data_IF_525251572012
#
_entry.id   IF_525251572012
#
_cell.length_a   1.000
_cell.length_b   1.000
_cell.length_c   1.000
_cell.angle_alpha   90.00
_cell.angle_beta   90.00
_cell.angle_gamma   90.00
#
_symmetry.space_group_name_H-M   'P 1'
#
loop_
_entity.id
_entity.type
_entity.pdbx_description
1 polymer ?
#
# COMPACT_ATOMS: atom_id res chain seq x y z
N UNK A 1 -6.18 15.73 13.86
CA UNK A 1 -4.73 15.27 13.36
C UNK A 1 -5.39 13.90 13.00
N UNK A 2 -5.73 13.33 11.80
CA UNK A 2 -6.38 11.94 11.29
C UNK A 2 -5.41 10.94 11.21
N UNK A 3 -6.17 9.62 11.69
CA UNK A 3 -5.13 8.80 12.10
C UNK A 3 -5.00 7.63 10.84
N UNK A 4 -4.85 8.14 9.93
CA UNK A 4 -4.67 7.80 8.31
C UNK A 4 -3.98 7.10 7.69
N UNK A 5 -4.06 5.46 7.32
CA UNK A 5 -2.89 4.29 7.34
C UNK A 5 -2.53 4.31 5.26
N UNK A 6 -1.75 5.09 4.72
CA UNK A 6 -1.32 4.98 3.88
C UNK A 6 -1.46 3.05 3.50
N UNK A 7 -1.86 2.58 2.39
CA UNK A 7 -1.42 1.23 2.11
C UNK A 7 -1.45 0.50 0.54
N UNK A 8 -0.69 0.08 0.16
CA UNK A 8 -0.49 -0.87 -1.21
C UNK A 8 -0.08 -2.36 -0.66
N UNK A 9 -0.62 -2.76 -2.08
CA UNK A 9 -0.45 -4.37 -2.34
C UNK A 9 0.08 -4.88 -3.28
N UNK A 10 0.95 -5.45 -3.48
CA UNK A 10 2.07 -5.81 -4.81
C UNK A 10 2.76 -6.90 -4.39
N UNK A 11 3.01 -8.06 -5.46
CA UNK A 11 4.35 -8.74 -5.45
C UNK A 11 5.48 -7.89 -5.29
N UNK A 12 6.20 -8.72 -4.36
CA UNK A 12 7.83 -8.61 -4.07
C UNK A 12 9.23 -8.75 -5.06
N UNK A 13 8.66 -8.14 -6.04
CA UNK A 13 9.30 -8.14 -7.51
C UNK A 13 10.20 -6.99 -8.20
N UNK A 14 11.18 -7.40 -9.36
CA UNK A 14 11.99 -6.24 -9.38
C UNK A 14 10.73 -4.82 -10.69
N UNK A 15 9.77 -5.60 -10.59
CA UNK A 15 9.10 -4.98 -11.26
C UNK A 15 8.09 -3.79 -10.43
N UNK A 16 8.08 -4.34 -9.57
CA UNK A 16 7.60 -3.09 -8.34
C UNK A 16 8.05 -2.32 -7.82
N UNK A 17 9.59 -2.77 -7.27
CA UNK A 17 10.53 -2.07 -6.64
C UNK A 17 11.01 -0.52 -6.95
N UNK A 18 10.98 -0.32 -8.14
CA UNK A 18 10.98 1.22 -8.87
C UNK A 18 9.70 1.89 -8.05
N UNK A 19 8.91 0.83 -8.61
CA UNK A 19 7.54 2.00 -8.00
C UNK A 19 7.25 2.24 -6.72
N UNK A 20 7.39 1.14 -6.16
CA UNK A 20 7.77 1.62 -4.63
C UNK A 20 8.91 2.83 -3.97
N UNK A 21 9.82 2.44 -4.62
CA UNK A 21 11.03 3.20 -4.46
C UNK A 21 10.21 4.79 -4.42
N UNK A 22 9.87 4.94 -5.73
CA UNK A 22 9.55 6.30 -6.95
C UNK A 22 8.70 7.01 -6.27
N UNK A 23 7.28 5.98 -5.61
CA UNK A 23 6.35 6.22 -5.07
C UNK A 23 6.20 6.63 -3.71
N UNK A 24 7.50 6.01 -2.96
CA UNK A 24 7.57 6.64 -1.62
C UNK A 24 8.62 8.09 -1.47
N UNK A 25 9.35 7.95 -2.87
CA UNK A 25 10.39 9.50 -2.45
C UNK A 25 8.91 10.54 -2.97
N UNK A 26 8.53 10.40 -3.46
CA UNK A 26 6.99 11.42 -3.93
C UNK A 26 6.66 11.54 -2.31
N UNK A 27 6.45 10.54 -1.93
CA UNK A 27 5.08 11.17 -0.61
C UNK A 27 6.32 11.71 0.02
N UNK A 28 7.88 11.49 0.51
CA UNK A 28 8.64 11.97 1.49
C UNK A 28 8.63 13.62 1.29
N UNK A 29 9.19 14.10 -0.47
CA UNK A 29 9.39 14.74 -1.31
C UNK A 29 8.38 15.66 -1.07
N UNK A 30 7.15 15.45 -1.77
CA UNK A 30 5.99 16.52 -1.96
C UNK A 30 5.19 16.34 -1.24
N UNK A 31 4.27 15.17 -0.88
CA UNK A 31 3.25 14.66 0.07
C UNK A 31 3.35 15.07 1.15
N UNK A 32 3.92 15.42 2.02
CA UNK A 32 4.29 15.71 3.17
C UNK A 32 3.63 14.48 4.07
N UNK A 33 3.87 13.36 3.84
CA UNK A 33 3.46 11.97 4.43
C UNK A 33 4.40 11.82 5.34
N UNK A 34 3.67 11.14 6.46
CA UNK A 34 4.42 10.13 7.63
C UNK A 34 4.58 9.07 7.60
N UNK A 35 5.96 8.71 6.91
CA UNK A 35 6.24 7.34 6.15
C UNK A 35 6.30 6.41 7.22
N UNK A 36 5.87 6.66 8.48
CA UNK A 36 5.52 6.01 9.63
C UNK A 36 4.52 4.83 9.26
N UNK A 37 3.47 6.12 8.50
CA UNK A 37 1.97 5.56 8.04
C UNK A 37 1.81 4.70 7.53
N UNK A 38 2.59 4.74 6.00
CA UNK A 38 3.07 3.87 4.89
C UNK A 38 3.29 2.43 5.26
N UNK A 39 2.43 1.35 4.40
CA UNK A 39 2.18 0.11 4.72
C UNK A 39 2.15 -0.50 3.60
N UNK A 40 3.53 -1.01 3.21
CA UNK A 40 3.48 -1.76 1.87
C UNK A 40 3.69 -2.98 1.75
N UNK A 41 2.43 -3.93 1.65
CA UNK A 41 2.18 -5.44 2.11
C UNK A 41 2.47 -6.07 0.73
N UNK A 42 3.43 -7.01 0.85
CA UNK A 42 4.14 -7.59 -0.56
C UNK A 42 3.66 -9.00 -0.25
N UNK A 43 3.68 -9.45 -1.65
CA UNK A 43 3.57 -10.78 -1.85
C UNK A 43 4.61 -11.46 -2.36
N UNK A 44 5.27 -13.11 -1.40
CA UNK A 44 6.14 -13.55 -1.68
C UNK A 44 5.10 -14.44 -2.78
N UNK A 45 6.32 -15.04 -4.42
CA UNK A 45 5.77 -15.36 -4.81
C UNK A 45 7.05 -16.51 -5.49
N UNK A 46 7.05 -17.96 -5.55
CA UNK A 46 8.05 -18.64 -6.50
C UNK A 46 9.23 -18.37 -6.24
N UNK A 47 10.10 -17.68 -6.51
CA UNK A 47 11.60 -17.64 -6.06
C UNK A 47 11.63 -16.65 -4.95
N UNK A 48 10.94 -16.75 -4.49
CA UNK A 48 11.02 -15.76 -3.13
C UNK A 48 10.91 -14.20 -3.19
N UNK A 49 11.75 -13.02 -2.56
CA UNK A 49 12.03 -12.11 -2.65
C UNK A 49 13.02 -11.56 -3.31
N UNK A 50 12.67 -10.86 -4.34
CA UNK A 50 13.37 -10.40 -5.60
C UNK A 50 14.50 -9.16 -4.89
N UNK A 51 15.71 -9.16 -5.14
CA UNK A 51 16.43 -8.54 -4.16
C UNK A 51 16.78 -7.01 -4.61
N UNK A 52 16.60 -6.78 -5.65
CA UNK A 52 15.97 -5.30 -5.56
C UNK A 52 14.83 -4.73 -4.95
N UNK A 53 13.91 -5.71 -4.52
CA UNK A 53 12.65 -5.22 -3.89
C UNK A 53 13.47 -4.99 -2.22
N UNK A 54 14.19 -6.00 -2.11
CA UNK A 54 14.91 -6.68 -0.41
C UNK A 54 15.40 -4.91 -0.31
N UNK A 55 16.41 -5.17 -1.37
CA UNK A 55 17.49 -3.30 -1.03
C UNK A 55 16.16 -1.63 -0.71
N UNK A 56 15.21 -2.23 -1.38
CA UNK A 56 14.23 -0.86 -1.41
C UNK A 56 13.12 -0.78 -0.54
N UNK A 57 12.89 -1.99 0.27
CA UNK A 57 12.29 -2.35 1.69
C UNK A 57 13.13 -2.10 2.65
N UNK A 58 14.90 -2.00 2.50
CA UNK A 58 15.50 -2.08 3.50
C UNK A 58 15.87 -0.92 3.52
N UNK A 59 16.14 0.00 2.59
CA UNK A 59 16.36 1.49 2.42
C UNK A 59 15.18 2.49 3.61
N UNK A 60 13.94 2.08 3.10
CA UNK A 60 12.64 3.00 3.40
C UNK A 60 11.91 2.11 4.62
N UNK A 61 12.50 1.18 4.83
CA UNK A 61 12.51 0.99 6.54
C UNK A 61 12.90 1.69 7.36
N UNK A 62 14.29 1.97 7.41
CA UNK A 62 14.96 2.87 8.15
C UNK A 62 14.66 4.35 8.08
N UNK A 63 13.72 4.57 7.32
CA UNK A 63 12.81 5.86 7.37
C UNK A 63 11.79 5.76 8.20
N UNK A 64 11.12 4.55 8.53
CA UNK A 64 9.77 3.70 9.22
C UNK A 64 8.62 3.36 8.54
N UNK A 65 9.07 3.36 7.28
CA UNK A 65 7.77 2.42 6.31
C UNK A 65 7.69 1.12 6.92
N UNK A 66 6.88 0.85 7.18
CA UNK A 66 6.06 -0.56 7.48
C UNK A 66 5.93 -1.69 5.99
N UNK A 67 7.56 -2.31 5.65
CA UNK A 67 6.67 -3.73 4.66
C UNK A 67 6.64 -5.00 5.71
N UNK A 68 5.23 -5.67 4.81
CA UNK A 68 4.78 -7.13 5.75
C UNK A 68 5.16 -7.71 4.43
N UNK A 69 5.47 -9.16 4.64
CA UNK A 69 5.87 -10.09 3.35
C UNK A 69 4.53 -11.18 3.62
N UNK A 70 4.04 -11.32 2.95
CA UNK A 70 2.94 -12.79 2.91
C UNK A 70 3.30 -13.77 1.67
N UNK A 71 3.02 -15.18 2.37
CA UNK A 71 3.38 -15.85 0.92
C UNK A 71 2.22 -16.22 0.22
N UNK A 72 2.05 -16.02 -0.92
CA UNK A 72 1.11 -15.79 -2.48
C UNK A 72 0.60 -17.89 -2.03
N UNK A 73 -0.22 -18.24 -1.17
CA UNK A 73 -0.97 -19.53 -0.60
C UNK A 73 -2.16 -19.98 -1.69
N UNK A 74 -2.38 -19.06 -3.00
CA UNK A 74 -3.62 -19.30 -3.68
C UNK A 74 -3.19 -20.14 -4.56
N UNK A 75 -4.18 -21.51 -4.66
CA UNK A 75 -4.75 -22.40 -5.14
C UNK A 75 -4.62 -22.93 -6.54
N UNK A 76 -5.24 -22.17 -7.25
CA UNK A 76 -5.16 -21.91 -8.74
C UNK A 76 -4.97 -19.50 -8.96
N UNK A 77 -4.46 -19.27 -9.01
CA UNK A 77 -4.20 -18.01 -9.63
C UNK A 77 -4.82 -17.60 -10.78
N UNK A 78 -5.79 -17.54 -11.36
CA UNK A 78 -6.65 -17.48 -12.82
C UNK A 78 -6.22 -15.88 -13.19
N UNK A 79 -6.35 -15.08 -11.96
CA UNK A 79 -6.27 -13.36 -12.19
C UNK A 79 -4.79 -13.12 -11.20
N UNK A 80 -3.92 -12.33 -12.14
CA UNK A 80 -2.94 -12.00 -11.56
C UNK A 80 -3.23 -11.03 -10.34
N UNK A 81 -3.88 -10.07 -10.66
CA UNK A 81 -4.19 -8.74 -9.80
C UNK A 81 -5.34 -9.30 -8.13
N UNK A 82 -5.53 -10.62 -8.38
CA UNK A 82 -5.90 -11.37 -7.00
C UNK A 82 -5.03 -11.45 -5.97
N UNK A 83 -3.79 -10.98 -6.30
CA UNK A 83 -2.84 -11.20 -4.87
C UNK A 83 -3.18 -10.47 -4.02
N UNK A 84 -3.55 -9.24 -5.19
CA UNK A 84 -3.48 -8.22 -4.06
C UNK A 84 -4.13 -7.92 -2.42
N UNK A 85 -5.76 -8.40 -2.96
CA UNK A 85 -6.87 -8.68 -2.00
C UNK A 85 -6.68 -9.87 -0.80
N UNK A 86 -5.61 -11.32 -1.49
CA UNK A 86 -5.37 -12.04 -0.69
C UNK A 86 -4.54 -12.10 0.17
N UNK A 87 -3.02 -10.87 -0.04
CA UNK A 87 -2.73 -10.95 0.90
C UNK A 87 -2.62 -9.65 1.81
N UNK A 88 -3.10 -8.56 1.34
CA UNK A 88 -4.34 -7.65 2.24
C UNK A 88 -5.20 -9.24 3.27
N UNK A 89 -6.25 -9.71 3.15
CA UNK A 89 -6.47 -10.32 4.30
C UNK A 89 -5.80 -11.36 5.20
N UNK A 90 -4.51 -11.63 4.43
CA UNK A 90 -3.38 -12.18 5.91
C UNK A 90 -3.10 -10.97 6.48
N UNK A 91 -2.90 -9.68 6.08
CA UNK A 91 -2.26 -8.22 6.64
C UNK A 91 -3.32 -7.82 7.78
N UNK A 92 -4.47 -8.08 7.32
CA UNK A 92 -5.88 -7.53 8.52
C UNK A 92 -6.05 -8.91 9.12
N UNK A 93 -5.86 -10.06 9.65
CA UNK A 93 -5.80 -10.84 10.33
C UNK A 93 -4.36 -10.83 10.96
N UNK A 94 -3.64 -10.28 10.75
CA UNK A 94 -2.16 -10.43 11.40
C UNK A 94 -1.89 -8.72 12.22
N UNK A 95 -2.70 -7.76 11.70
CA UNK A 95 -2.81 -6.62 12.42
C UNK A 95 -4.19 -6.04 12.49
N UNK A 96 -5.05 -6.29 13.54
CA UNK A 96 -6.48 -6.81 13.34
C UNK A 96 -7.20 -4.83 13.99
N UNK A 97 -6.51 -4.37 14.47
CA UNK A 97 -6.15 -3.05 15.02
C UNK A 97 -6.39 -1.71 13.37
N UNK A 98 -6.18 -2.12 12.30
CA UNK A 98 -6.35 -1.80 10.88
C UNK A 98 -7.84 -1.41 10.81
N UNK A 99 -8.34 -2.37 11.50
CA UNK A 99 -10.30 -2.50 11.47
C UNK A 99 -10.40 -0.88 12.20
N UNK A 100 -9.76 -0.70 13.09
CA UNK A 100 -10.59 0.74 13.81
C UNK A 100 -9.54 2.12 13.01
N UNK A 101 -9.01 1.69 12.02
CA UNK A 101 -8.52 2.95 11.04
C UNK A 101 -8.76 3.23 10.25
N UNK A 102 -8.73 4.75 9.52
CA UNK A 102 -8.77 5.38 8.44
C UNK A 102 -7.93 4.35 7.16
N UNK A 103 -8.58 3.66 6.53
CA UNK A 103 -6.98 3.58 5.21
C UNK A 103 -7.38 3.96 4.07
N UNK A 104 -6.02 4.65 3.55
CA UNK A 104 -6.33 4.64 2.03
C UNK A 104 -5.42 3.68 1.46
N UNK A 105 -6.62 2.86 0.53
CA UNK A 105 -5.81 2.09 -0.36
C UNK A 105 -5.18 2.70 -1.58
N UNK A 106 -3.94 2.77 -2.40
CA UNK A 106 -3.58 3.19 -3.36
C UNK A 106 -2.42 1.90 -3.99
N UNK A 107 -2.30 1.95 -4.98
CA UNK A 107 -1.74 1.35 -5.88
C UNK A 107 0.05 2.25 -5.74
N UNK A 108 0.89 1.11 -6.66
CA UNK A 108 2.33 1.92 -5.96
C UNK A 108 2.75 2.78 -7.46
N UNK A 109 1.97 2.58 -8.38
CA UNK A 109 2.53 3.37 -9.50
C UNK A 109 1.82 4.64 -9.71
N UNK A 110 1.78 5.27 -8.34
CA UNK A 110 1.02 6.75 -8.51
C UNK A 110 2.62 7.07 -7.72
N UNK A 111 2.43 8.83 -7.83
CA UNK A 111 3.34 10.00 -7.42
C UNK A 111 2.45 11.06 -7.19
N UNK A 112 3.26 11.85 -5.97
CA UNK A 112 2.76 12.79 -5.49
C UNK A 112 3.48 13.88 -6.04
N UNK A 113 2.95 14.63 -6.42
CA UNK A 113 3.47 16.37 -6.94
C UNK A 113 3.65 17.73 -6.12
N UNK A 114 2.26 17.55 -4.96
CA UNK A 114 1.56 18.28 -4.08
C UNK A 114 1.49 17.86 -2.74
N UNK A 115 1.02 18.09 -1.32
CA UNK A 115 1.00 17.37 -0.34
C UNK A 115 -0.30 17.30 -0.61
N UNK A 116 -1.43 15.85 -0.10
CA UNK A 116 -2.21 15.30 -0.32
C UNK A 116 -3.48 15.45 0.80
N UNK A 117 -4.59 16.19 0.75
CA UNK A 117 -5.47 17.23 1.27
C UNK A 117 -6.36 15.74 1.44
N UNK A 118 -6.92 15.04 2.70
CA UNK A 118 -7.76 14.35 2.30
C UNK A 118 -8.70 13.77 3.66
N UNK A 119 -8.39 15.03 4.67
CA UNK A 119 -9.02 15.25 5.82
C UNK A 119 -10.60 15.76 5.64
N UNK A 120 -10.84 16.73 4.86
CA UNK A 120 -12.06 17.40 4.83
C UNK A 120 -12.81 15.93 4.08
N UNK A 121 -12.52 15.05 3.38
CA UNK A 121 -13.32 13.77 3.11
C UNK A 121 -13.60 12.81 4.30
N UNK A 122 -12.47 12.34 5.15
CA UNK A 122 -11.79 11.68 6.71
C UNK A 122 -12.83 12.31 7.21
N UNK A 123 -12.97 13.67 7.41
CA UNK A 123 -13.96 14.75 8.50
C UNK A 123 -15.60 14.21 8.29
N UNK A 124 -16.01 14.19 7.12
CA UNK A 124 -17.07 13.96 6.53
C UNK A 124 -17.62 11.88 6.49
N UNK A 125 -16.71 11.33 6.49
CA UNK A 125 -16.69 9.81 6.51
C UNK A 125 -17.65 9.46 8.00
N UNK A 126 -18.54 8.59 7.96
CA UNK A 126 -19.08 7.78 8.99
C UNK A 126 -18.28 6.32 9.31
N UNK A 127 -18.43 5.73 10.53
CA UNK A 127 -17.82 4.55 10.21
C UNK A 127 -18.30 3.35 9.24
N UNK A 128 -17.53 2.95 8.93
CA UNK A 128 -17.83 1.90 7.46
C UNK A 128 -17.97 2.31 6.70
N UNK A 129 -17.70 3.69 5.61
CA UNK A 129 -17.92 4.34 4.58
C UNK A 129 -16.82 4.33 4.03
N UNK A 130 -16.92 4.04 2.59
CA UNK A 130 -15.81 3.81 1.21
C UNK A 130 -15.89 4.65 0.41
N UNK A 131 -14.77 5.22 0.17
CA UNK A 131 -14.70 6.12 -0.69
C UNK A 131 -14.26 5.91 -1.48
N UNK A 132 -15.02 5.39 -3.21
CA UNK A 132 -14.30 4.69 -4.49
C UNK A 132 -14.12 6.03 -5.61
N UNK A 133 -13.15 6.31 -6.20
CA UNK A 133 -13.44 6.99 -7.45
C UNK A 133 -14.64 6.32 -8.46
N UNK A 134 -15.04 7.94 -9.14
CA UNK A 134 -16.14 6.98 -10.13
C UNK A 134 -15.62 6.78 -11.43
N UNK A 135 -15.59 5.65 -11.41
CA UNK A 135 -14.59 4.55 -13.10
C UNK A 135 -15.55 4.79 -14.19
N UNK A 136 -17.24 5.86 -13.87
CA UNK A 136 -17.73 6.32 -14.95
C UNK A 136 -17.34 7.26 -16.26
N UNK A 137 -16.51 7.75 -15.55
CA UNK A 137 -15.81 8.99 -15.82
C UNK A 137 -14.72 8.43 -16.65
N UNK A 138 -14.28 7.67 -16.19
CA UNK A 138 -12.64 7.08 -16.61
C UNK A 138 -12.73 6.62 -18.47
N UNK A 139 -14.63 6.24 -18.88
CA UNK A 139 -14.71 5.43 -20.26
C UNK A 139 -15.11 6.53 -21.55
#
# INVERSE_FOLDING_TARGET
MTDLIYLCAQPATYYYSWQVDAMLLSFQKYGEIDLRKCHIVCAIQGNGIDLWFEKVADKWKKQGVVFSFYKDTRVVPKYISSVRPHILEKHWAANPWLSEKAVMYHDCDIALSKPLKVDDKLDKSQDNECFLSDTRTYI
#
